data_IF_292250841674
#
_entry.id   IF_292250841674
#
_cell.length_a   1.000
_cell.length_b   1.000
_cell.length_c   1.000
_cell.angle_alpha   90.00
_cell.angle_beta   90.00
_cell.angle_gamma   90.00
#
_symmetry.space_group_name_H-M   'P 1'
#
loop_
_entity.id
_entity.type
_entity.pdbx_description
1 polymer ?
#
# COMPACT_ATOMS: atom_id res chain seq x y z
N UNK A 1 -20.61 -6.52 -12.79
CA UNK A 1 -21.48 -5.15 -12.85
C UNK A 1 -20.23 -4.14 -13.86
N UNK A 2 -20.59 -3.75 -14.84
CA UNK A 2 -19.41 -2.76 -14.91
C UNK A 2 -19.08 -2.36 -13.75
N UNK A 3 -18.31 -1.59 -14.11
CA UNK A 3 -17.60 -0.79 -13.16
C UNK A 3 -17.93 0.70 -12.86
N UNK A 4 -18.27 1.17 -13.99
CA UNK A 4 -18.59 2.52 -14.31
C UNK A 4 -20.63 2.43 -13.51
N UNK A 5 -20.89 1.54 -13.49
CA UNK A 5 -22.27 1.70 -12.59
C UNK A 5 -21.80 1.42 -10.67
N UNK A 6 -20.83 0.82 -10.25
CA UNK A 6 -20.32 1.22 -9.10
C UNK A 6 -19.82 3.12 -8.26
N UNK A 7 -20.34 2.85 -6.57
CA UNK A 7 -19.79 3.99 -6.42
C UNK A 7 -18.74 4.46 -7.30
N UNK A 8 -18.42 5.54 -7.66
CA UNK A 8 -17.34 6.05 -8.25
C UNK A 8 -16.29 6.87 -7.75
N UNK A 9 -16.61 7.35 -5.70
CA UNK A 9 -15.35 8.25 -5.19
C UNK A 9 -14.36 7.66 -4.86
N UNK A 10 -14.25 6.55 -4.29
CA UNK A 10 -13.20 5.46 -4.13
C UNK A 10 -12.04 5.15 -5.55
N UNK A 11 -12.47 5.12 -6.35
CA UNK A 11 -12.19 4.51 -7.39
C UNK A 11 -12.19 5.21 -8.87
N UNK A 12 -12.74 5.15 -9.69
CA UNK A 12 -13.16 6.07 -10.94
C UNK A 12 -12.89 7.42 -11.22
N UNK A 13 -12.95 8.17 -9.84
CA UNK A 13 -12.97 9.58 -9.81
C UNK A 13 -11.66 10.17 -9.58
N UNK A 14 -10.63 8.76 -8.73
CA UNK A 14 -9.48 9.07 -8.78
C UNK A 14 -8.36 9.05 -9.69
N UNK A 15 -8.36 7.90 -10.40
CA UNK A 15 -7.54 7.67 -11.60
C UNK A 15 -8.26 7.93 -12.51
N UNK A 16 -9.59 8.32 -13.52
CA UNK A 16 -9.87 9.05 -14.00
C UNK A 16 -8.74 10.39 -14.76
N UNK A 17 -8.05 10.33 -16.13
CA UNK A 17 -7.31 11.50 -16.35
C UNK A 17 -7.37 12.64 -15.77
N UNK A 18 -6.18 13.46 -15.22
CA UNK A 18 -6.90 14.57 -14.57
C UNK A 18 -7.78 14.52 -12.98
N UNK A 19 -7.54 13.26 -12.71
CA UNK A 19 -8.38 12.87 -11.11
C UNK A 19 -7.46 13.05 -10.38
N UNK A 20 -7.33 12.39 -9.26
CA UNK A 20 -6.57 12.58 -8.16
C UNK A 20 -5.19 12.31 -8.35
N UNK A 21 -5.35 11.14 -9.03
CA UNK A 21 -3.79 10.12 -9.04
C UNK A 21 -2.76 11.26 -10.23
N UNK A 22 -2.91 11.67 -11.02
CA UNK A 22 -2.75 12.26 -12.13
C UNK A 22 -2.02 13.75 -11.18
N UNK A 23 -3.08 14.60 -10.47
CA UNK A 23 -2.61 15.33 -9.72
C UNK A 23 -1.49 15.34 -8.88
N UNK A 24 -1.88 14.13 -8.22
CA UNK A 24 -0.66 14.11 -6.96
C UNK A 24 0.74 13.36 -7.71
N UNK A 25 0.79 12.81 -9.04
CA UNK A 25 1.84 11.93 -9.08
C UNK A 25 2.58 12.33 -10.14
N UNK A 26 1.26 12.57 -11.25
CA UNK A 26 1.80 12.40 -12.80
C UNK A 26 2.30 14.17 -13.28
N UNK A 27 1.44 14.88 -12.90
CA UNK A 27 1.46 16.44 -13.16
C UNK A 27 2.90 16.85 -12.98
N UNK A 28 3.83 16.66 -11.66
CA UNK A 28 4.93 17.27 -11.48
C UNK A 28 5.96 16.15 -11.18
N UNK A 29 7.03 15.75 -11.22
CA UNK A 29 8.08 15.18 -10.91
C UNK A 29 8.26 14.93 -9.44
N UNK A 30 8.13 14.61 -8.66
CA UNK A 30 8.13 14.01 -7.14
C UNK A 30 9.41 13.66 -6.28
N UNK A 31 9.95 14.62 -5.76
CA UNK A 31 10.81 14.46 -5.17
C UNK A 31 10.82 13.75 -3.73
N UNK A 32 11.93 12.33 -3.46
CA UNK A 32 11.96 11.29 -2.53
C UNK A 32 13.53 11.64 -2.05
N UNK A 33 13.44 12.39 -1.11
CA UNK A 33 14.30 12.27 -0.08
C UNK A 33 14.63 10.55 0.59
N UNK A 34 15.96 10.24 0.24
CA UNK A 34 16.13 8.76 0.38
C UNK A 34 16.54 9.02 1.80
N UNK A 35 16.18 8.05 3.18
CA UNK A 35 16.34 8.35 4.13
C UNK A 35 17.60 7.94 4.43
N UNK A 36 18.31 8.08 5.69
CA UNK A 36 19.23 8.11 6.40
C UNK A 36 20.44 8.50 4.98
N UNK A 37 19.97 9.53 3.92
CA UNK A 37 20.87 9.91 3.20
C UNK A 37 20.89 11.08 3.14
N UNK A 38 21.85 12.00 2.54
CA UNK A 38 21.66 13.15 2.10
C UNK A 38 21.64 12.95 0.36
N UNK A 39 20.92 12.23 -0.37
CA UNK A 39 20.21 12.21 -1.39
C UNK A 39 18.70 12.18 -1.66
N UNK A 40 18.60 13.36 -3.13
CA UNK A 40 16.99 13.16 -3.07
C UNK A 40 17.11 12.69 -4.72
N UNK A 41 16.01 12.18 -4.55
CA UNK A 41 15.65 11.08 -6.41
C UNK A 41 14.57 11.67 -6.40
N UNK A 42 13.87 11.64 -7.48
CA UNK A 42 12.62 12.02 -8.77
C UNK A 42 11.97 11.07 -8.54
N UNK A 43 10.34 10.80 -8.62
CA UNK A 43 9.76 9.20 -9.42
C UNK A 43 10.44 9.48 -10.59
N UNK A 44 10.58 10.17 -11.38
CA UNK A 44 11.10 9.66 -12.88
C UNK A 44 12.85 9.12 -12.55
N UNK A 45 13.57 9.33 -11.68
CA UNK A 45 15.11 9.00 -11.20
C UNK A 45 15.04 7.35 -10.54
N UNK A 46 13.87 7.53 -9.87
CA UNK A 46 13.47 6.14 -9.02
C UNK A 46 13.52 5.46 -10.37
N UNK A 47 12.33 5.59 -11.14
CA UNK A 47 12.06 3.96 -11.79
C UNK A 47 13.31 4.29 -12.87
N UNK A 48 14.61 4.44 -12.72
CA UNK A 48 15.43 3.78 -13.58
C UNK A 48 16.33 2.89 -12.54
N UNK A 49 16.04 2.98 -11.08
CA UNK A 49 16.75 2.36 -10.00
C UNK A 49 15.99 0.99 -9.98
N UNK A 50 17.07 -0.24 -9.71
CA UNK A 50 16.79 -1.05 -9.13
C UNK A 50 16.39 -0.97 -7.70
N UNK A 51 15.41 -1.72 -7.19
CA UNK A 51 15.39 -1.71 -5.28
C UNK A 51 15.16 -3.49 -5.04
N UNK A 52 16.10 -3.44 -4.22
CA UNK A 52 16.46 -5.46 -3.59
C UNK A 52 15.51 -4.87 -2.40
N UNK A 53 13.93 -5.13 -2.55
CA UNK A 53 13.71 -4.80 -1.07
C UNK A 53 13.18 -6.35 -0.15
N UNK A 54 13.70 -6.32 1.02
CA UNK A 54 13.88 -7.47 2.04
C UNK A 54 14.13 -8.80 1.21
N UNK A 55 15.34 -8.38 -0.07
CA UNK A 55 16.26 -9.43 -0.65
C UNK A 55 15.68 -9.75 -1.95
N UNK A 56 14.02 -9.32 -2.35
CA UNK A 56 13.45 -9.77 -3.35
C UNK A 56 13.42 -8.22 -4.39
N UNK A 57 14.24 -8.21 -5.66
CA UNK A 57 13.69 -7.40 -6.63
C UNK A 57 12.55 -6.54 -7.30
N UNK A 58 12.68 -5.48 -6.91
CA UNK A 58 11.95 -4.60 -7.83
C UNK A 58 11.73 -3.57 -8.51
N UNK A 59 11.11 -2.79 -9.05
CA UNK A 59 11.22 -2.00 -9.98
C UNK A 59 9.78 -1.00 -9.63
N UNK A 60 10.17 0.28 -9.07
CA UNK A 60 9.30 1.55 -8.71
C UNK A 60 9.07 2.33 -10.30
N UNK A 61 7.80 1.75 -10.74
CA UNK A 61 7.45 2.94 -11.79
C UNK A 61 5.94 3.61 -11.49
N UNK A 62 5.90 4.73 -10.67
CA UNK A 62 4.07 5.18 -10.57
C UNK A 62 3.48 5.33 -11.69
N UNK A 63 4.29 5.94 -12.56
CA UNK A 63 3.28 6.27 -13.79
C UNK A 63 3.26 4.78 -14.74
N UNK A 64 3.82 4.45 -14.78
CA UNK A 64 2.99 3.08 -15.26
C UNK A 64 2.36 2.49 -14.62
N UNK A 65 2.54 2.30 -13.39
CA UNK A 65 1.04 1.61 -12.73
C UNK A 65 0.21 2.31 -12.91
N UNK A 66 -0.16 3.63 -12.52
CA UNK A 66 -1.21 4.52 -12.91
C UNK A 66 -1.62 3.53 -14.54
N UNK A 67 -0.95 3.65 -15.22
CA UNK A 67 -1.60 3.24 -16.67
C UNK A 67 -1.92 1.65 -16.63
N UNK A 68 -1.47 0.87 -15.87
CA UNK A 68 -1.61 -0.53 -15.87
C UNK A 68 -3.14 -0.34 -15.38
N UNK A 69 -3.35 0.03 -13.80
CA UNK A 69 -4.69 0.72 -13.29
C UNK A 69 -5.43 1.01 -14.11
N UNK A 70 -5.79 2.23 -15.26
CA UNK A 70 -6.22 2.43 -15.68
C UNK A 70 -7.08 1.32 -16.93
N UNK A 71 -5.68 0.76 -17.42
CA UNK A 71 -6.42 -0.14 -18.35
C UNK A 71 -7.44 -1.93 -17.28
N UNK A 72 -6.98 -1.93 -16.24
CA UNK A 72 -7.28 -2.89 -15.48
C UNK A 72 -8.73 -2.57 -14.84
N UNK A 73 -8.74 -1.43 -14.47
CA UNK A 73 -10.16 -0.88 -14.04
C UNK A 73 -10.69 0.14 -14.92
N UNK A 74 -10.67 -0.45 -16.19
CA UNK A 74 -12.15 0.10 -17.31
C UNK A 74 -13.46 -0.04 -16.65
N UNK A 75 -13.85 1.84 -17.07
CA UNK A 75 -15.19 1.91 -17.04
C UNK A 75 -16.08 0.79 -16.78
N UNK A 76 -16.10 0.23 -18.39
CA UNK A 76 -16.39 -1.09 -18.60
C UNK A 76 -16.53 -2.37 -18.17
N UNK A 77 -15.32 -2.77 -17.66
CA UNK A 77 -15.08 -4.42 -17.07
C UNK A 77 -16.01 -4.54 -16.18
N UNK A 78 -16.22 -5.50 -16.27
CA UNK A 78 -17.18 -6.18 -15.61
C UNK A 78 -16.54 -6.83 -13.98
N UNK A 79 -17.06 -6.78 -13.05
CA UNK A 79 -16.67 -7.04 -11.95
C UNK A 79 -17.33 -7.92 -10.78
N UNK A 80 -17.33 -8.63 -10.21
CA UNK A 80 -17.96 -8.83 -8.87
C UNK A 80 -18.35 -7.72 -7.70
N UNK A 81 -19.87 -7.62 -7.80
CA UNK A 81 -20.08 -6.42 -7.06
C UNK A 81 -21.48 -6.83 -5.92
N UNK A 82 -21.40 -5.93 -5.44
CA UNK A 82 -22.74 -6.31 -4.19
C UNK A 82 -23.11 -4.86 -3.26
N UNK A 83 -24.11 -4.63 -2.53
CA UNK A 83 -24.71 -3.85 -1.81
C UNK A 83 -23.89 -3.61 -0.31
N UNK A 84 -22.90 -3.01 -0.47
CA UNK A 84 -21.76 -2.74 0.65
C UNK A 84 -21.92 -1.77 1.19
N UNK A 85 -21.05 -1.22 2.48
CA UNK A 85 -20.84 -0.24 3.47
C UNK A 85 -20.01 0.89 2.94
N UNK A 86 -19.01 0.07 1.37
CA UNK A 86 -17.91 1.32 0.87
C UNK A 86 -17.10 1.78 1.48
N UNK A 87 -16.68 1.99 2.33
CA UNK A 87 -15.27 2.09 4.06
C UNK A 87 -15.54 1.49 4.82
N UNK A 88 -15.33 0.25 4.55
CA UNK A 88 -15.43 -0.54 5.63
C UNK A 88 -14.26 -0.23 7.20
N UNK A 89 -14.23 0.54 7.57
CA UNK A 89 -13.34 1.21 8.60
C UNK A 89 -13.51 1.03 9.66
N UNK A 90 -12.09 0.72 10.93
CA UNK A 90 -12.67 0.72 12.07
C UNK A 90 -13.30 1.60 12.77
N UNK A 91 -13.47 3.33 12.61
CA UNK A 91 -14.83 4.20 13.07
C UNK A 91 -15.97 4.01 12.63
N UNK A 92 -16.24 3.10 11.48
CA UNK A 92 -17.37 2.97 10.82
C UNK A 92 -17.99 1.71 11.25
N UNK A 93 -17.49 1.58 12.53
CA UNK A 93 -18.43 0.27 13.17
C UNK A 93 -18.71 0.41 14.61
N UNK A 94 -19.65 0.31 15.17
CA UNK A 94 -20.50 0.61 16.44
C UNK A 94 -20.56 -0.78 17.21
N UNK A 95 -20.47 -0.31 18.72
CA UNK A 95 -21.24 -1.58 19.39
C UNK A 95 -22.17 -0.89 19.94
N UNK A 96 -23.29 -1.99 19.73
CA UNK A 96 -23.52 -3.33 18.96
C UNK A 96 -23.17 -2.72 17.80
N UNK A 97 -22.57 -4.44 17.50
CA UNK A 97 -22.21 -4.16 15.84
C UNK A 97 -22.65 -3.80 14.83
N UNK A 98 -22.75 -2.86 13.99
CA UNK A 98 -23.71 -2.08 13.06
C UNK A 98 -23.15 -1.41 12.14
N UNK A 99 -23.20 -1.00 11.15
CA UNK A 99 -22.15 -0.61 10.17
C UNK A 99 -22.82 1.04 10.13
N UNK A 100 -22.07 2.34 10.30
CA UNK A 100 -21.98 3.60 10.50
C UNK A 100 -21.64 4.63 8.98
N UNK A 101 -21.92 5.70 9.13
CA UNK A 101 -21.07 6.68 7.83
C UNK A 101 -21.07 5.53 6.36
N UNK A 102 -22.96 5.78 6.01
CA UNK A 102 -23.16 5.37 4.00
C UNK A 102 -22.87 6.46 3.37
N UNK A 103 -21.99 7.03 3.63
CA UNK A 103 -21.46 8.19 2.47
C UNK A 103 -21.11 7.42 1.36
N UNK A 104 -20.17 6.69 1.42
CA UNK A 104 -20.19 5.66 0.06
C UNK A 104 -20.85 4.37 -0.14
N UNK A 105 -21.64 3.87 0.83
CA UNK A 105 -22.59 2.59 0.81
C UNK A 105 -22.83 2.75 -0.78
N UNK A 106 -23.67 1.48 -1.54
CA UNK A 106 -24.19 1.44 -2.35
C UNK A 106 -23.74 0.13 -3.68
N UNK A 107 -23.90 0.56 -4.46
CA UNK A 107 -23.13 -1.04 -5.07
C UNK A 107 -21.50 -0.53 -5.36
N UNK A 108 -20.76 -1.49 -4.45
CA UNK A 108 -19.46 -1.72 -5.10
C UNK A 108 -18.96 -3.07 -5.17
N UNK A 109 -17.79 -2.86 -5.89
CA UNK A 109 -16.97 -4.26 -5.96
C UNK A 109 -16.85 -5.00 -4.99
N UNK A 110 -16.74 -6.44 -4.71
CA UNK A 110 -16.14 -7.01 -3.53
C UNK A 110 -14.77 -7.09 -3.31
N UNK A 111 -13.92 -7.04 -4.32
CA UNK A 111 -12.72 -6.92 -4.29
C UNK A 111 -12.07 -5.13 -4.15
N UNK A 112 -12.62 -4.62 -4.29
CA UNK A 112 -12.73 -2.75 -3.62
C UNK A 112 -13.02 -2.73 -2.33
N UNK A 113 -13.94 -3.43 -1.69
CA UNK A 113 -14.44 -3.12 -0.45
C UNK A 113 -13.07 -4.11 0.34
N UNK A 114 -12.81 -5.27 -0.09
CA UNK A 114 -11.55 -5.85 0.73
C UNK A 114 -10.87 -4.98 0.32
N UNK A 115 -10.01 -4.72 -0.53
CA UNK A 115 -8.52 -3.39 -0.95
C UNK A 115 -8.76 -2.56 0.58
N UNK A 116 -9.89 -2.22 0.49
CA UNK A 116 -10.20 -0.71 1.06
C UNK A 116 -9.83 -1.31 2.70
N UNK A 117 -10.83 -2.45 3.04
CA UNK A 117 -10.46 -2.71 4.69
C UNK A 117 -8.88 -3.60 5.18
N UNK A 118 -8.49 -4.14 3.98
CA UNK A 118 -7.23 -4.82 4.25
C UNK A 118 -6.47 -3.63 4.44
N UNK A 119 -6.42 -2.65 3.13
CA UNK A 119 -4.91 -1.33 3.41
C UNK A 119 -5.23 -0.40 4.86
N UNK A 120 -6.73 -0.21 4.96
CA UNK A 120 -6.72 0.24 6.10
C UNK A 120 -6.65 -0.30 7.65
N UNK A 121 -6.55 -1.88 7.94
CA UNK A 121 -6.25 -2.62 8.81
C UNK A 121 -4.24 -2.56 8.92
N UNK A 122 -4.15 -3.03 7.80
CA UNK A 122 -2.79 -2.51 7.82
C UNK A 122 -2.21 -1.39 7.71
N UNK A 123 -2.58 -0.38 7.43
CA UNK A 123 -1.85 0.88 6.52
C UNK A 123 -2.14 2.41 6.94
N UNK A 124 -3.49 2.12 6.96
CA UNK A 124 -3.93 3.70 7.30
C UNK A 124 -4.96 3.84 8.68
N UNK A 125 -5.14 2.84 9.50
CA UNK A 125 -5.82 3.21 10.51
C UNK A 125 -4.88 3.06 12.01
N UNK A 126 -3.99 2.18 11.42
CA UNK A 126 -2.34 2.17 12.24
C UNK A 126 -1.50 3.00 12.44
N UNK A 127 -1.25 3.44 11.22
CA UNK A 127 0.14 4.53 10.92
C UNK A 127 -0.56 5.78 10.24
N UNK A 128 -0.92 5.81 8.63
CA UNK A 128 -0.77 6.80 7.72
C UNK A 128 -1.28 8.03 8.45
N UNK A 129 -2.92 7.55 8.41
CA UNK A 129 -4.16 8.37 9.04
C UNK A 129 -3.86 9.01 10.28
N UNK A 130 -3.47 8.46 11.33
CA UNK A 130 -3.02 9.05 12.44
C UNK A 130 -1.66 9.87 12.46
N UNK A 131 -1.00 9.61 11.80
CA UNK A 131 0.18 10.31 11.71
C UNK A 131 0.10 11.74 10.59
N UNK A 132 -0.55 11.61 9.02
CA UNK A 132 -0.99 12.83 8.61
C UNK A 132 -2.33 13.21 8.37
N UNK A 133 -3.19 13.04 9.08
CA UNK A 133 -4.75 13.30 9.40
C UNK A 133 -5.08 13.33 10.87
N UNK A 134 -3.97 13.86 11.86
CA UNK A 134 -4.69 13.67 13.37
C UNK A 134 -5.89 14.11 13.89
N UNK A 135 -6.18 15.05 13.30
CA UNK A 135 -7.74 15.59 13.87
C UNK A 135 -8.58 14.84 13.03
N UNK A 136 -8.72 14.58 11.67
CA UNK A 136 -9.69 13.26 11.71
C UNK A 136 -9.78 11.92 12.61
N UNK A 137 -8.61 11.30 12.69
CA UNK A 137 -8.50 10.44 13.54
C UNK A 137 -8.84 10.21 15.09
N UNK A 138 -8.72 11.75 15.39
CA UNK A 138 -9.05 11.62 16.85
C UNK A 138 -10.62 12.16 16.64
N UNK A 139 -11.21 12.73 15.69
CA UNK A 139 -12.73 12.95 15.69
C UNK A 139 -13.70 10.85 15.44
N UNK A 140 -12.94 10.64 14.30
CA UNK A 140 -13.58 9.56 13.72
C UNK A 140 -13.10 7.79 15.18
N UNK A 141 -12.35 8.42 15.74
CA UNK A 141 -11.82 6.95 16.87
C UNK A 141 -11.52 7.66 18.12
N UNK A 142 -12.59 8.15 19.04
CA UNK A 142 -12.53 8.16 20.13
C UNK A 142 -12.21 7.96 20.93
N UNK A 143 -11.66 6.52 20.90
CA UNK A 143 -10.47 5.78 21.55
C UNK A 143 -9.11 5.80 21.05
N UNK A 144 -8.54 6.21 20.98
CA UNK A 144 -6.92 6.58 20.88
C UNK A 144 -6.28 5.39 21.13
N UNK A 145 -6.20 4.83 20.39
CA UNK A 145 -5.38 3.53 20.81
C UNK A 145 -3.72 4.03 20.33
N UNK A 146 -2.85 4.17 21.29
CA UNK A 146 -1.51 4.45 20.97
C UNK A 146 -1.23 4.61 19.89
N UNK A 147 -0.10 4.54 18.42
CA UNK A 147 -0.08 4.25 17.50
C UNK A 147 1.36 3.13 17.71
N UNK A 148 0.92 2.73 18.11
CA UNK A 148 1.68 1.25 18.51
C UNK A 148 2.50 -0.02 17.58
N UNK A 149 2.15 0.67 16.41
CA UNK A 149 2.83 0.16 15.19
C UNK A 149 3.37 0.85 13.72
N UNK A 150 4.27 0.80 13.63
CA UNK A 150 4.59 2.14 12.37
C UNK A 150 5.80 1.14 11.53
N UNK A 151 5.34 0.95 10.47
CA UNK A 151 6.77 0.31 9.41
C UNK A 151 7.78 0.91 9.81
N UNK A 152 9.19 0.71 9.71
CA UNK A 152 10.60 1.36 9.78
C UNK A 152 11.37 0.57 8.70
N UNK A 153 11.85 1.41 8.04
CA UNK A 153 12.92 1.12 7.39
C UNK A 153 14.22 0.82 8.43
N UNK A 154 15.03 -0.13 7.79
CA UNK A 154 15.73 -0.85 9.31
C UNK A 154 17.40 -0.31 8.66
N UNK A 155 17.21 -0.59 7.34
CA UNK A 155 18.48 -0.41 6.30
C UNK A 155 17.75 0.04 5.15
N UNK A 156 18.75 1.00 4.57
CA UNK A 156 19.31 1.75 3.35
C UNK A 156 20.48 1.51 2.91
N UNK A 157 20.60 1.13 1.77
CA UNK A 157 22.03 1.50 1.46
C UNK A 157 21.83 1.65 -0.75
N UNK A 158 22.27 3.14 -0.81
CA UNK A 158 22.40 3.76 -1.87
C UNK A 158 23.40 3.35 -2.71
N UNK A 159 23.38 2.48 -4.05
CA UNK A 159 24.52 1.89 -5.18
C UNK A 159 24.07 2.96 -6.53
N UNK A 160 24.89 4.24 -6.36
CA UNK A 160 25.02 5.67 -7.35
C UNK A 160 25.53 4.77 -8.78
N UNK A 161 26.12 4.00 -8.74
CA UNK A 161 27.06 3.39 -9.84
C UNK A 161 26.44 2.41 -10.60
N UNK A 162 25.81 1.18 -9.89
CA UNK A 162 25.14 0.55 -11.21
C UNK A 162 23.45 0.76 -10.67
N UNK A 163 23.40 1.72 -10.39
CA UNK A 163 21.69 2.49 -9.77
C UNK A 163 20.80 1.49 -9.41
N UNK A 164 21.46 0.60 -8.15
CA UNK A 164 20.36 -0.40 -7.34
C UNK A 164 20.83 0.61 -5.89
N UNK A 165 19.21 0.28 -5.28
CA UNK A 165 19.07 0.47 -3.50
C UNK A 165 18.48 -0.98 -3.13
N UNK A 166 19.52 -0.96 -1.77
CA UNK A 166 19.21 -2.22 -1.15
C UNK A 166 18.45 -1.88 -0.12
N UNK A 167 17.10 -2.25 0.37
CA UNK A 167 15.81 -1.32 1.74
C UNK A 167 15.71 -3.29 2.28
N UNK A 168 16.04 -2.80 3.71
CA UNK A 168 15.37 -3.32 4.53
C UNK A 168 14.66 -2.63 5.30
N UNK A 169 13.12 -3.50 5.70
CA UNK A 169 12.16 -2.61 6.29
C UNK A 169 10.99 -3.76 6.93
N UNK A 170 10.73 -3.55 8.12
CA UNK A 170 9.65 -4.22 8.88
C UNK A 170 8.56 -3.41 8.99
N UNK A 171 7.00 -4.39 8.66
CA UNK A 171 5.65 -3.37 9.27
C UNK A 171 5.52 -4.49 10.28
N UNK A 172 5.46 -3.80 11.73
CA UNK A 172 4.43 -4.15 13.01
C UNK A 172 2.78 -3.63 12.29
N UNK A 173 2.18 -4.75 12.50
CA UNK A 173 1.26 -4.08 12.91
C UNK A 173 0.70 -5.24 14.07
N UNK A 174 -0.12 -4.21 15.34
CA UNK A 174 -0.18 -4.63 16.60
C UNK A 174 -1.08 -6.05 16.63
N UNK A 175 -1.27 -6.81 17.75
CA UNK A 175 -1.98 -8.34 17.80
C UNK A 175 -3.35 -8.03 16.87
N UNK A 176 -3.52 -7.19 17.46
CA UNK A 176 -5.56 -6.99 17.10
C UNK A 176 -5.88 -7.11 15.42
N UNK A 177 -4.56 -5.71 15.23
CA UNK A 177 -4.98 -5.85 13.71
C UNK A 177 -4.34 -6.95 12.85
N UNK A 178 -3.35 -7.82 13.40
CA UNK A 178 -2.86 -8.98 12.60
C UNK A 178 -4.17 -9.89 12.66
N UNK A 179 -4.23 -10.03 13.72
CA UNK A 179 -5.75 -10.82 14.37
C UNK A 179 -6.92 -10.73 12.92
N UNK A 180 -7.39 -9.01 12.52
CA UNK A 180 -8.31 -9.36 11.88
C UNK A 180 -7.80 -9.49 10.41
N UNK A 181 -6.97 -8.46 10.17
CA UNK A 181 -6.34 -9.09 8.60
C UNK A 181 -6.32 -10.65 8.15
N UNK A 182 -5.86 -11.39 9.04
CA UNK A 182 -5.91 -13.21 8.93
C UNK A 182 -7.12 -13.38 9.26
N UNK A 183 -8.20 -13.25 9.64
CA UNK A 183 -9.73 -13.24 9.39
C UNK A 183 -10.23 -12.85 8.23
N UNK A 184 -10.22 -12.09 7.90
CA UNK A 184 -10.53 -11.16 6.73
C UNK A 184 -9.62 -11.64 5.68
N UNK A 185 -8.20 -12.26 5.46
CA UNK A 185 -8.00 -13.00 4.66
C UNK A 185 -8.56 -14.76 4.19
N UNK A 186 -8.26 -15.27 5.48
CA UNK A 186 -9.10 -16.64 5.65
C UNK A 186 -10.37 -16.59 5.46
N UNK A 187 -11.38 -15.64 5.28
CA UNK A 187 -13.50 -15.44 4.83
C UNK A 187 -12.99 -15.07 3.14
N UNK A 188 -11.52 -14.05 2.54
CA UNK A 188 -11.29 -14.33 1.24
C UNK A 188 -11.08 -15.41 0.10
N UNK A 189 -10.48 -16.53 0.85
CA UNK A 189 -10.17 -17.64 0.91
C UNK A 189 -11.20 -18.85 0.06
N UNK A 190 -12.27 -18.91 0.95
CA UNK A 190 -13.23 -19.55 1.05
C UNK A 190 -14.25 -19.36 -0.11
N UNK A 191 -14.00 -18.54 -1.16
CA UNK A 191 -14.82 -18.35 -1.78
C UNK A 191 -14.57 -18.12 -3.68
N UNK A 192 -13.51 -18.76 -3.79
CA UNK A 192 -13.13 -19.50 -5.33
C UNK A 192 -11.26 -18.69 -5.69
N UNK A 193 -10.53 -18.68 -4.44
CA UNK A 193 -9.29 -19.09 -4.92
C UNK A 193 -8.25 -18.16 -5.72
N UNK A 194 -8.83 -16.85 -6.45
CA UNK A 194 -8.34 -15.78 -7.01
C UNK A 194 -8.24 -14.28 -6.76
N UNK A 195 -8.32 -14.32 -5.29
CA UNK A 195 -8.87 -13.25 -5.12
C UNK A 195 -7.98 -12.11 -4.96
N UNK A 196 -6.31 -12.33 -5.15
CA UNK A 196 -5.39 -11.22 -4.89
C UNK A 196 -5.20 -10.98 -6.35
N UNK A 197 -5.38 -11.45 -7.80
CA UNK A 197 -5.52 -10.76 -9.06
C UNK A 197 -6.24 -9.68 -9.06
N UNK A 198 -7.31 -9.94 -8.28
CA UNK A 198 -8.80 -9.14 -8.63
C UNK A 198 -8.72 -7.37 -7.32
N UNK A 199 -7.52 -8.13 -6.56
CA UNK A 199 -7.89 -7.04 -5.59
C UNK A 199 -6.93 -6.28 -5.82
N UNK A 200 -5.56 -6.45 -6.29
CA UNK A 200 -4.07 -5.59 -6.70
C UNK A 200 -4.72 -4.28 -7.45
N UNK A 201 -5.56 -4.35 -7.99
CA UNK A 201 -6.06 -3.10 -9.01
C UNK A 201 -6.32 -1.78 -7.77
N UNK A 202 -7.51 -2.45 -7.05
CA UNK A 202 -7.46 -1.63 -6.16
C UNK A 202 -6.69 -1.40 -4.62
N UNK A 203 -6.22 -2.17 -4.54
CA UNK A 203 -5.58 -2.16 -3.16
C UNK A 203 -4.21 -0.93 -3.83
N UNK A 204 -3.28 -0.93 -5.05
CA UNK A 204 -2.55 -0.01 -5.35
C UNK A 204 -3.40 1.71 -5.81
N UNK A 205 -4.56 1.32 -6.00
CA UNK A 205 -5.82 2.83 -5.76
C UNK A 205 -5.46 2.91 -4.41
N UNK A 206 -6.31 2.88 -3.14
CA UNK A 206 -6.23 2.67 -2.21
C UNK A 206 -4.72 3.05 -1.61
N UNK A 207 -3.75 2.61 -1.97
CA UNK A 207 -2.34 2.98 -1.49
C UNK A 207 -2.28 4.51 -2.19
N UNK A 208 -1.81 4.67 -3.22
CA UNK A 208 -1.69 5.82 -3.87
C UNK A 208 -3.26 7.26 -3.60
N UNK A 209 -4.18 6.66 -3.25
CA UNK A 209 -5.58 7.48 -3.27
C UNK A 209 -5.85 8.62 -2.04
N UNK A 210 -5.00 8.02 -0.84
CA UNK A 210 -5.65 8.47 0.22
C UNK A 210 -4.54 9.98 0.79
N UNK A 211 -3.30 9.36 1.36
CA UNK A 211 -2.66 10.19 1.95
C UNK A 211 -1.49 10.94 0.55
N UNK A 212 -2.21 12.12 0.20
CA UNK A 212 -0.93 13.03 -0.41
C UNK A 212 0.39 12.62 -0.30
N UNK A 213 1.14 12.83 -1.21
CA UNK A 213 2.78 12.46 -1.23
C UNK A 213 3.49 13.32 -0.77
N UNK A 214 2.90 14.72 -1.04
CA UNK A 214 3.37 16.13 -0.57
C UNK A 214 3.55 16.04 0.55
N UNK A 215 2.60 15.19 1.55
CA UNK A 215 2.18 15.60 3.09
C UNK A 215 3.52 14.03 3.63
N UNK A 216 3.49 13.30 2.52
CA UNK A 216 5.14 12.24 3.48
C UNK A 216 6.15 12.44 3.53
N UNK A 217 6.67 12.40 4.91
CA UNK A 217 8.13 12.16 5.13
C UNK A 217 8.36 11.19 3.74
N UNK A 218 10.01 11.63 3.53
CA UNK A 218 10.58 10.64 2.34
C UNK A 218 10.70 9.25 2.58
N UNK A 219 11.18 8.77 3.96
CA UNK A 219 11.14 7.46 4.94
C UNK A 219 9.23 6.79 4.46
N UNK A 220 8.28 7.29 4.80
CA UNK A 220 6.92 7.17 4.47
C UNK A 220 6.80 6.99 3.34
N UNK A 221 7.11 8.05 2.33
CA UNK A 221 6.58 7.87 0.79
C UNK A 221 7.64 6.30 0.27
N UNK A 222 8.47 6.53 0.49
CA UNK A 222 9.58 5.15 0.11
C UNK A 222 8.75 3.54 0.80
N UNK A 223 8.13 3.72 2.09
CA UNK A 223 7.75 2.58 1.84
C UNK A 223 6.27 2.87 1.64
N UNK A 224 5.66 3.90 1.21
CA UNK A 224 4.49 3.28 0.08
C UNK A 224 4.43 3.23 -1.12
N UNK A 225 5.59 3.51 -1.65
CA UNK A 225 6.32 3.00 -3.26
C UNK A 225 6.45 1.64 -3.40
N UNK A 226 7.45 1.07 -1.91
CA UNK A 226 7.74 -0.67 -1.54
C UNK A 226 6.51 -1.18 -1.73
N UNK A 227 5.37 -0.40 -1.35
CA UNK A 227 4.39 -1.16 -0.80
C UNK A 227 3.16 -1.47 -2.21
N UNK A 228 3.17 -0.07 -2.89
CA UNK A 228 2.42 -0.39 -4.13
C UNK A 228 3.29 -1.21 -5.25
N UNK A 229 4.57 -1.38 -5.09
CA UNK A 229 5.06 -2.11 -5.88
C UNK A 229 5.23 -3.81 -5.64
N UNK A 230 5.21 -3.69 -4.59
CA UNK A 230 4.94 -5.55 -4.02
C UNK A 230 3.42 -6.15 -4.48
N UNK A 231 2.67 -4.74 -4.22
CA UNK A 231 1.38 -5.38 -4.56
C UNK A 231 0.99 -5.03 -6.12
N UNK A 232 1.93 -5.09 -6.92
CA UNK A 232 2.19 -4.79 -8.80
C UNK A 232 2.73 -6.63 -9.17
N UNK A 233 3.63 -7.08 -8.01
CA UNK A 233 4.76 -7.59 -8.66
C UNK A 233 3.74 -9.15 -8.50
N UNK A 234 4.03 -9.90 -9.81
CA UNK A 234 3.09 -11.49 -9.91
C UNK A 234 3.64 -12.50 -8.71
N UNK A 235 4.83 -12.10 -8.17
CA UNK A 235 5.26 -13.06 -7.14
C UNK A 235 4.85 -12.95 -5.64
N UNK A 236 4.37 -11.80 -5.54
CA UNK A 236 3.28 -11.20 -4.18
C UNK A 236 2.27 -12.15 -3.83
N UNK A 237 2.07 -12.97 -3.25
CA UNK A 237 0.69 -13.54 -2.56
C UNK A 237 0.16 -12.60 -1.36
N UNK A 238 -1.39 -12.37 -1.21
CA UNK A 238 -1.62 -11.47 0.21
C UNK A 238 -1.14 -11.74 1.18
N UNK A 239 -0.86 -12.94 1.45
CA UNK A 239 0.25 -13.64 2.72
C UNK A 239 1.19 -12.98 3.23
N UNK A 240 1.99 -12.92 2.03
CA UNK A 240 3.39 -12.17 1.78
C UNK A 240 3.08 -10.94 2.07
N UNK A 241 2.19 -10.24 1.15
CA UNK A 241 1.64 -8.52 1.25
C UNK A 241 1.76 -8.18 2.25
N UNK A 242 0.16 -8.80 2.94
CA UNK A 242 0.08 -8.69 4.77
C UNK A 242 0.57 -9.04 5.36
N UNK A 243 1.83 -9.87 5.36
CA UNK A 243 2.75 -10.22 6.43
C UNK A 243 3.03 -9.35 7.30
N UNK A 244 3.08 -9.53 8.75
CA UNK A 244 2.92 -8.19 9.47
C UNK A 244 4.83 -8.81 10.48
N UNK A 245 4.83 -9.79 10.07
CA UNK A 245 5.81 -10.27 11.01
C UNK A 245 7.10 -9.64 10.41
N UNK A 246 8.25 -8.78 11.18
CA UNK A 246 9.18 -8.48 11.17
C UNK A 246 9.94 -8.99 10.33
N UNK A 247 10.76 -8.63 9.27
CA UNK A 247 11.80 -9.31 8.34
C UNK A 247 13.02 -9.99 8.94
N UNK A 248 12.97 -11.21 9.01
CA UNK A 248 14.25 -11.54 10.02
C UNK A 248 15.50 -10.93 9.52
N UNK A 249 15.96 -10.39 10.90
CA UNK A 249 17.77 -10.09 10.62
C UNK A 249 18.33 -10.78 10.26
N UNK A 250 19.10 -10.35 9.33
CA UNK A 250 20.47 -11.25 8.70
C UNK A 250 21.00 -11.15 9.91
N UNK A 251 21.90 -12.40 10.70
CA UNK A 251 22.59 -13.07 11.06
C UNK A 251 23.90 -12.21 10.85
N UNK A 252 24.65 -11.51 12.05
CA UNK A 252 25.88 -10.75 11.24
C UNK A 252 27.09 -11.61 11.40
N UNK A 253 27.09 -12.88 10.17
CA UNK A 253 27.84 -13.60 9.84
C UNK A 253 27.81 -13.53 8.75
N UNK A 254 26.97 -13.23 7.60
CA UNK A 254 26.72 -13.52 6.11
C UNK A 254 28.07 -12.14 5.48
N UNK A 255 29.16 -11.88 6.03
CA UNK A 255 29.84 -11.18 5.09
C UNK A 255 31.35 -12.55 5.30
N UNK A 256 31.50 -13.50 4.48
CA UNK A 256 32.51 -14.16 4.24
C UNK A 256 32.76 -14.16 2.82
N UNK A 257 32.83 -13.33 2.24
CA UNK A 257 33.69 -13.78 0.70
C UNK A 257 34.97 -13.57 0.48
N UNK A 258 35.84 -14.84 0.76
CA UNK A 258 36.95 -15.04 0.69
C UNK A 258 37.60 -14.75 -0.70
N UNK A 259 38.17 -14.18 -0.70
CA UNK A 259 39.09 -13.72 -1.88
C UNK A 259 40.51 -14.09 -1.42
N UNK A 260 40.73 -14.96 -2.32
CA UNK A 260 42.56 -15.37 -2.37
C UNK A 260 43.33 -14.77 -2.61
N UNK A 261 44.48 -14.72 -1.57
CA UNK A 261 45.35 -13.46 -2.29
C UNK A 261 46.04 -14.24 -3.18
N UNK A 262 46.64 -13.35 -4.43
CA UNK A 262 47.72 -13.70 -5.38
C UNK A 262 48.85 -14.17 -4.79
N UNK A 263 49.46 -15.04 -5.60
CA UNK A 263 51.17 -15.93 -5.41
C UNK A 263 51.59 -15.07 -6.02
#
# INVERSE_FOLDING_TARGET
MPLAECVPDLYLDRIRPGGRLDRWYLRRDLPLALPQTDTTLTLRELADFTLTVNGRQLTVNVAETIDSLRHTLAPDRRRLAGLTQGDPTEPNIADPLCWLDFEFAGRNTVAGEAANLLWYLMALGGWLVPRYQPDVYARTLRLALPPRSRPRIEHLELHPSSRHIDVRYSWNTGPGRTAAISSALDGLRGENGSGLEEIRAFLALRILGVIPPSRLTGHDFLLVLIKLTESQDPLTTLDTFFSTAPAPHPHPGERSSNVPAPA
#
